data_IF_036839309669
#
_entry.id   IF_036839309669
#
_cell.length_a   1.000
_cell.length_b   1.000
_cell.length_c   1.000
_cell.angle_alpha   90.00
_cell.angle_beta   90.00
_cell.angle_gamma   90.00
#
_symmetry.space_group_name_H-M   'P 1'
#
loop_
_entity.id
_entity.type
_entity.pdbx_description
1 polymer ?
#
# COMPACT_ATOMS: atom_id res chain seq x y z
N UNK A 1 22.20 32.11 -1.19
CA UNK A 1 22.58 31.11 -0.75
C UNK A 1 20.91 30.38 -0.52
N UNK A 2 20.31 29.69 -1.35
CA UNK A 2 18.96 29.51 -1.99
C UNK A 2 18.72 28.21 -1.71
N UNK A 3 18.27 27.72 -0.56
CA UNK A 3 17.97 26.30 0.30
C UNK A 3 17.22 25.33 -0.95
N UNK A 4 17.86 24.45 -1.40
CA UNK A 4 16.99 23.50 -2.28
C UNK A 4 15.78 23.02 -1.58
N UNK A 5 14.56 22.55 -2.47
CA UNK A 5 13.06 22.15 -2.35
C UNK A 5 13.63 20.89 -2.26
N UNK A 6 13.48 20.16 -0.85
CA UNK A 6 13.41 18.86 -0.77
C UNK A 6 12.33 18.49 -1.90
N UNK A 7 12.82 17.68 -2.47
CA UNK A 7 11.93 16.47 -3.65
C UNK A 7 11.12 16.13 -2.46
N UNK A 8 9.69 15.95 -2.03
CA UNK A 8 8.75 15.13 -1.55
C UNK A 8 8.90 13.79 -2.28
N UNK A 9 9.63 12.66 -2.37
CA UNK A 9 10.01 11.45 -2.47
C UNK A 9 8.46 10.94 -2.94
N UNK A 10 8.37 10.45 -4.13
CA UNK A 10 7.08 10.26 -3.74
C UNK A 10 6.47 8.72 -3.38
N UNK A 11 5.44 9.45 -2.50
CA UNK A 11 4.84 8.81 -1.38
C UNK A 11 4.87 6.85 -1.47
N UNK A 12 5.68 6.23 -2.05
CA UNK A 12 5.45 4.77 -2.23
C UNK A 12 4.72 3.90 -1.16
N UNK A 13 4.20 3.17 -1.28
CA UNK A 13 3.34 2.64 -0.42
C UNK A 13 3.78 1.81 0.39
N UNK A 14 4.00 2.38 1.98
CA UNK A 14 4.95 1.43 2.88
C UNK A 14 4.78 -0.26 2.50
N UNK A 15 3.66 -0.84 2.02
CA UNK A 15 3.99 -1.96 0.90
C UNK A 15 4.69 -2.58 0.65
N UNK A 16 5.06 -1.29 -0.65
CA UNK A 16 6.16 -1.51 -1.63
C UNK A 16 7.03 -1.27 -1.21
N UNK A 17 7.83 -0.73 -0.33
CA UNK A 17 9.02 -0.71 0.90
C UNK A 17 9.21 -1.79 1.14
N UNK A 18 8.50 -2.56 1.74
CA UNK A 18 8.30 -3.97 2.26
C UNK A 18 8.20 -4.43 1.79
N UNK A 19 8.33 -4.76 0.58
CA UNK A 19 8.20 -6.17 -0.80
C UNK A 19 9.96 -5.50 -1.25
N UNK A 20 10.48 -4.32 -1.38
CA UNK A 20 11.75 -4.01 -2.02
C UNK A 20 12.76 -4.38 -1.14
N UNK A 21 12.64 -4.07 0.44
CA UNK A 21 13.69 -5.04 1.56
C UNK A 21 13.48 -5.98 1.54
N UNK A 22 12.44 -6.69 1.70
CA UNK A 22 11.91 -8.38 1.49
C UNK A 22 13.10 -8.83 0.79
N UNK A 23 12.74 -8.55 -0.54
CA UNK A 23 13.60 -8.96 -1.72
C UNK A 23 15.25 -8.63 -1.74
N UNK A 24 15.77 -7.76 -1.43
CA UNK A 24 17.16 -7.03 -0.92
C UNK A 24 17.71 -8.13 0.21
N UNK A 25 16.75 -8.46 1.20
CA UNK A 25 17.30 -9.43 2.08
C UNK A 25 17.14 -10.53 1.77
N UNK A 26 15.87 -11.12 0.90
CA UNK A 26 16.45 -12.28 0.70
C UNK A 26 17.64 -12.93 -0.59
N UNK A 27 17.74 -11.86 -1.53
CA UNK A 27 19.09 -11.67 -2.40
C UNK A 27 20.21 -12.36 -1.73
N UNK A 28 20.19 -10.97 -0.30
CA UNK A 28 21.72 -11.01 -0.09
C UNK A 28 22.05 -12.08 1.13
N UNK A 29 21.00 -12.54 1.43
CA UNK A 29 20.80 -13.95 2.02
C UNK A 29 20.80 -15.35 1.50
N UNK A 30 20.41 -15.22 0.30
CA UNK A 30 20.50 -16.18 -0.60
C UNK A 30 22.22 -16.36 -1.42
N UNK A 31 22.78 -15.32 -1.34
CA UNK A 31 23.71 -15.01 -2.07
C UNK A 31 25.05 -14.94 -0.87
N UNK A 32 24.99 -15.41 0.44
CA UNK A 32 25.70 -16.38 1.50
C UNK A 32 25.28 -17.47 1.67
N UNK A 33 24.85 -17.89 1.14
CA UNK A 33 23.89 -19.45 0.78
C UNK A 33 23.74 -19.31 2.58
N UNK A 34 23.05 -18.65 3.45
CA UNK A 34 22.79 -18.62 4.59
C UNK A 34 21.02 -19.47 4.61
N UNK A 35 20.80 -20.16 5.61
CA UNK A 35 19.07 -20.65 5.48
C UNK A 35 18.30 -19.72 6.28
N UNK A 36 16.99 -19.62 5.84
CA UNK A 36 15.96 -18.93 6.73
C UNK A 36 15.92 -18.86 8.19
N UNK A 37 16.41 -20.40 8.49
CA UNK A 37 16.58 -20.94 10.28
C UNK A 37 17.82 -20.17 10.97
N UNK A 38 18.95 -20.14 9.72
CA UNK A 38 20.32 -19.36 10.50
C UNK A 38 19.89 -18.16 10.49
N UNK A 39 19.40 -17.49 9.61
CA UNK A 39 19.04 -15.79 9.79
C UNK A 39 18.11 -15.97 10.48
N UNK A 40 17.10 -16.72 10.81
CA UNK A 40 16.13 -16.46 12.40
C UNK A 40 16.80 -16.39 13.22
N UNK A 41 18.00 -17.39 13.65
CA UNK A 41 18.34 -17.77 14.75
C UNK A 41 19.35 -16.51 15.25
N UNK A 42 20.14 -15.90 14.38
CA UNK A 42 20.82 -14.68 14.50
C UNK A 42 19.33 -13.15 15.16
N UNK A 43 18.49 -13.23 14.51
CA UNK A 43 17.75 -12.28 15.33
C UNK A 43 16.82 -12.95 15.97
N UNK A 44 17.13 -14.00 16.77
CA UNK A 44 16.32 -14.43 18.15
C UNK A 44 14.77 -14.86 17.49
N UNK A 45 14.28 -15.51 16.02
CA UNK A 45 13.71 -15.59 15.35
C UNK A 45 13.08 -16.93 14.82
N UNK A 46 11.85 -17.19 13.93
CA UNK A 46 12.02 -18.35 13.92
C UNK A 46 12.05 -18.49 11.89
N UNK A 47 12.71 -19.33 11.38
CA UNK A 47 12.57 -19.29 9.97
C UNK A 47 11.26 -18.92 9.04
N UNK A 48 10.21 -19.08 9.84
CA UNK A 48 8.31 -18.66 9.27
C UNK A 48 8.61 -17.17 9.32
N UNK A 49 9.42 -16.08 10.33
CA UNK A 49 9.35 -14.91 10.39
C UNK A 49 10.65 -14.03 9.57
N UNK A 50 11.45 -15.18 9.03
CA UNK A 50 12.42 -14.50 7.64
C UNK A 50 11.51 -14.79 6.43
N UNK A 51 10.76 -15.65 6.02
CA UNK A 51 9.92 -15.99 5.17
C UNK A 51 9.38 -14.95 4.97
N UNK A 52 8.49 -14.36 6.14
CA UNK A 52 7.78 -13.29 5.80
C UNK A 52 8.05 -11.93 5.65
N UNK A 53 9.42 -11.85 6.17
CA UNK A 53 10.28 -10.33 6.19
C UNK A 53 10.14 -10.53 4.42
N UNK A 54 10.94 -11.15 4.07
CA UNK A 54 11.50 -11.84 2.43
C UNK A 54 10.42 -11.39 1.49
N UNK A 55 8.81 -11.96 1.98
CA UNK A 55 7.68 -11.34 1.06
C UNK A 55 7.22 -10.44 1.61
N UNK A 56 7.80 -9.31 2.56
CA UNK A 56 6.78 -8.02 2.71
C UNK A 56 5.82 -7.86 3.57
N UNK A 57 5.46 -9.51 4.15
CA UNK A 57 4.27 -9.25 5.27
C UNK A 57 4.49 -9.02 6.79
N UNK A 58 5.10 -8.42 6.44
CA UNK A 58 5.83 -7.86 8.43
C UNK A 58 6.27 -7.08 8.31
N UNK A 59 5.90 -6.31 9.11
CA UNK A 59 6.93 -4.74 9.80
C UNK A 59 8.10 -5.55 10.05
N UNK A 60 9.64 -4.36 10.33
CA UNK A 60 10.92 -4.73 10.20
C UNK A 60 11.40 -4.02 11.53
N UNK A 61 11.97 -4.60 12.69
CA UNK A 61 12.47 -3.87 13.36
C UNK A 61 14.29 -3.72 12.82
N UNK A 62 14.32 -2.54 13.32
CA UNK A 62 15.59 -2.29 12.45
C UNK A 62 16.34 -2.57 13.20
N UNK A 63 16.85 -3.15 14.45
CA UNK A 63 17.85 -4.06 15.00
C UNK A 63 18.09 -5.26 14.38
N UNK A 64 17.22 -6.08 13.65
CA UNK A 64 16.71 -7.06 13.52
C UNK A 64 17.57 -7.06 11.42
N UNK A 65 17.07 -5.66 11.24
CA UNK A 65 17.75 -5.68 9.96
C UNK A 65 18.68 -5.25 9.64
N UNK A 66 19.50 -4.51 11.26
CA UNK A 66 21.10 -4.18 10.92
C UNK A 66 21.79 -5.64 11.25
N UNK A 67 21.13 -6.76 12.42
CA UNK A 67 21.87 -7.45 12.31
C UNK A 67 22.07 -8.22 11.18
N UNK A 68 20.89 -8.79 10.81
CA UNK A 68 21.07 -9.72 9.37
C UNK A 68 21.95 -9.12 8.46
N UNK A 69 22.07 -7.51 7.92
CA UNK A 69 22.77 -6.93 7.06
C UNK A 69 24.14 -7.27 7.80
N UNK A 70 24.69 -7.45 9.06
CA UNK A 70 26.09 -7.83 9.38
C UNK A 70 26.12 -9.42 9.48
N UNK A 71 25.16 -10.09 9.23
CA UNK A 71 25.60 -11.45 9.06
C UNK A 71 25.49 -11.86 7.99
N UNK A 72 24.81 -10.74 6.88
CA UNK A 72 25.28 -10.84 5.54
C UNK A 72 26.38 -10.83 4.70
N UNK A 73 27.54 -9.95 5.71
CA UNK A 73 28.63 -9.37 5.28
C UNK A 73 28.09 -8.10 4.31
N UNK A 74 27.36 -7.03 4.57
CA UNK A 74 27.09 -5.79 4.49
C UNK A 74 27.94 -5.17 4.89
N UNK A 75 29.20 -4.69 4.57
CA UNK A 75 30.11 -3.89 4.90
C UNK A 75 30.10 -2.12 4.43
N UNK A 76 29.75 -2.06 3.37
CA UNK A 76 29.76 -0.86 3.11
C UNK A 76 28.29 0.26 3.54
N UNK A 77 29.03 1.17 4.48
CA UNK A 77 28.50 1.99 5.11
C UNK A 77 26.72 2.64 4.52
N UNK A 78 27.27 3.19 3.33
CA UNK A 78 26.24 3.82 2.53
C UNK A 78 24.94 2.71 2.40
N UNK A 79 25.35 1.41 1.52
CA UNK A 79 24.36 1.13 1.27
C UNK A 79 24.35 0.42 2.69
N UNK A 80 24.38 -0.16 3.87
CA UNK A 80 24.07 -0.63 5.29
C UNK A 80 22.80 0.46 5.85
N UNK A 81 23.35 1.63 5.59
CA UNK A 81 22.64 2.89 5.73
C UNK A 81 21.12 3.31 5.16
N UNK A 82 21.12 3.31 3.61
CA UNK A 82 20.24 3.40 2.71
C UNK A 82 19.14 2.15 2.86
N UNK A 83 19.62 0.80 3.69
CA UNK A 83 18.91 -0.29 3.84
C UNK A 83 17.85 -0.55 5.37
N UNK A 84 18.23 0.01 5.99
CA UNK A 84 17.86 0.99 7.28
C UNK A 84 17.02 1.84 7.16
N UNK A 85 17.50 3.12 6.46
CA UNK A 85 16.49 4.25 5.81
C UNK A 85 15.19 3.53 5.42
N UNK A 86 15.42 2.21 4.44
CA UNK A 86 14.12 1.77 3.61
C UNK A 86 13.08 1.09 4.79
N UNK A 87 13.86 0.35 5.85
CA UNK A 87 13.39 -0.17 7.15
C UNK A 87 12.05 1.04 7.74
N UNK A 88 13.15 1.80 7.93
CA UNK A 88 11.95 3.25 8.77
C UNK A 88 10.99 3.52 8.26
N UNK A 89 11.04 3.72 6.77
CA UNK A 89 10.35 4.31 5.76
C UNK A 89 9.12 3.24 5.76
N UNK A 90 9.61 2.06 5.31
CA UNK A 90 8.40 0.64 4.97
C UNK A 90 7.80 0.56 6.48
N UNK A 91 8.10 1.09 7.77
CA UNK A 91 7.41 0.75 8.99
C UNK A 91 6.46 2.40 9.40
N UNK A 92 6.64 3.44 8.50
CA UNK A 92 5.92 4.44 8.96
C UNK A 92 3.90 4.09 8.09
N UNK A 93 2.88 4.52 9.02
CA UNK A 93 1.67 3.93 8.64
C UNK A 93 1.48 5.12 7.39
N UNK A 94 1.13 4.18 6.32
CA UNK A 94 0.28 4.91 5.38
C UNK A 94 -0.81 5.75 6.19
N UNK A 95 -0.98 6.87 4.86
CA UNK A 95 -2.47 7.95 5.20
C UNK A 95 -3.71 7.08 5.51
N UNK A 96 -3.77 5.96 5.30
CA UNK A 96 -5.06 5.02 5.83
C UNK A 96 -5.28 4.52 6.96
N UNK A 97 -4.17 3.88 7.33
CA UNK A 97 -4.04 3.64 8.97
C UNK A 97 -4.82 4.25 10.12
N UNK A 98 -5.91 5.54 9.91
CA UNK A 98 -6.61 5.87 10.81
C UNK A 98 -8.04 5.13 10.42
N UNK A 99 -8.26 4.70 9.31
CA UNK A 99 -9.30 4.03 8.68
C UNK A 99 -9.20 2.85 9.34
N UNK A 100 -8.21 1.71 10.02
CA UNK A 100 -7.65 0.53 10.05
C UNK A 100 -8.85 -0.61 10.78
N UNK A 101 -9.92 0.36 11.74
CA UNK A 101 -11.03 -0.28 12.33
C UNK A 101 -12.47 -0.58 11.16
N UNK A 102 -12.12 0.14 10.07
CA UNK A 102 -13.56 0.17 9.15
C UNK A 102 -12.69 -0.96 7.80
N UNK A 103 -11.36 -0.57 7.46
CA UNK A 103 -10.58 -1.58 6.38
C UNK A 103 -10.69 -2.95 6.91
N UNK A 104 -11.02 -3.83 6.08
CA UNK A 104 -10.19 -5.44 5.77
C UNK A 104 -8.36 -5.32 5.79
N UNK A 105 -8.30 -6.13 6.49
CA UNK A 105 -6.91 -6.31 6.66
C UNK A 105 -5.95 -6.10 4.89
N UNK A 106 -6.58 -6.50 4.04
CA UNK A 106 -6.36 -7.08 2.55
C UNK A 106 -5.97 -5.75 2.27
N UNK A 107 -7.42 -4.79 2.26
CA UNK A 107 -7.01 -3.67 1.94
C UNK A 107 -6.27 -2.64 1.78
N UNK A 108 -5.58 -2.23 2.94
CA UNK A 108 -4.71 -1.77 3.56
C UNK A 108 -3.30 -2.23 2.57
N UNK A 109 -3.48 -3.06 2.34
CA UNK A 109 -1.94 -3.45 1.59
C UNK A 109 -2.18 -3.55 0.26
N UNK A 110 -3.70 -3.30 -0.59
CA UNK A 110 -3.54 -2.90 -1.59
C UNK A 110 -3.71 -1.62 -2.21
N UNK A 111 -4.33 -0.46 -0.59
CA UNK A 111 -4.00 0.62 -0.75
C UNK A 111 -2.34 1.17 -0.95
N UNK A 112 -1.60 0.87 0.09
CA UNK A 112 0.14 0.70 -0.57
C UNK A 112 0.06 0.37 -1.96
N UNK A 113 0.13 -0.56 -2.59
CA UNK A 113 0.41 -0.73 -3.84
C UNK A 113 -0.38 -0.22 -4.87
N UNK A 114 -1.71 0.55 -4.73
CA UNK A 114 -2.44 1.50 -5.40
C UNK A 114 -1.34 3.01 -5.56
N UNK A 115 -1.05 3.20 -4.31
CA UNK A 115 -0.20 4.44 -4.14
C UNK A 115 1.48 4.75 -4.90
N UNK A 116 1.41 3.20 -4.65
CA UNK A 116 3.00 3.38 -5.69
C UNK A 116 3.13 2.84 -7.51
N UNK A 117 1.66 2.31 -7.76
CA UNK A 117 1.32 2.55 -8.87
C UNK A 117 1.68 3.49 -10.08
N UNK A 118 2.44 2.97 -11.13
CA UNK A 118 2.32 3.81 -12.35
C UNK A 118 1.39 3.35 -13.76
N UNK A 119 0.77 2.27 -13.34
CA UNK A 119 -0.53 1.81 -14.59
C UNK A 119 -0.92 1.16 -13.26
N UNK A 120 -2.31 1.48 -13.23
CA UNK A 120 -3.93 0.78 -12.96
C UNK A 120 -4.75 -0.06 -14.18
N UNK A 121 -4.85 -1.30 -14.09
CA UNK A 121 -5.99 -1.83 -15.29
C UNK A 121 -6.96 -2.06 -14.08
N UNK A 122 -8.20 -1.86 -14.32
CA UNK A 122 -9.20 -2.50 -13.67
C UNK A 122 -10.80 -2.68 -15.25
N UNK A 123 -11.45 -4.17 -14.71
CA UNK A 123 -12.64 -4.51 -15.43
C UNK A 123 -13.84 -4.31 -14.46
N UNK A 124 -14.68 -3.61 -14.34
CA UNK A 124 -15.64 -3.40 -14.13
C UNK A 124 -16.92 -4.14 -14.09
N UNK A 125 -17.68 -4.74 -13.56
CA UNK A 125 -19.04 -5.22 -14.39
C UNK A 125 -20.32 -4.93 -13.13
N UNK A 126 -19.69 -4.51 -12.43
CA UNK A 126 -20.75 -4.05 -11.32
C UNK A 126 -21.27 -2.43 -11.19
N UNK A 127 -19.60 -1.89 -10.84
CA UNK A 127 -20.15 -0.16 -10.48
C UNK A 127 -18.89 0.39 -11.28
N UNK A 128 -19.42 1.82 -11.54
CA UNK A 128 -17.70 2.52 -12.08
C UNK A 128 -16.87 2.28 -11.18
N UNK A 129 -15.61 2.26 -11.88
CA UNK A 129 -14.24 2.10 -10.92
C UNK A 129 -14.08 3.38 -9.52
N UNK A 130 -13.85 2.21 -8.60
CA UNK A 130 -13.75 2.83 -7.36
C UNK A 130 -12.96 4.18 -7.37
N UNK A 131 -11.98 4.28 -8.31
CA UNK A 131 -10.83 5.75 -8.16
C UNK A 131 -11.41 6.71 -9.23
N UNK A 132 -13.00 6.67 -9.93
CA UNK A 132 -13.69 7.30 -10.62
C UNK A 132 -15.28 7.89 -10.28
N UNK A 133 -15.51 7.27 -9.09
CA UNK A 133 -16.56 7.43 -8.23
C UNK A 133 -17.08 8.70 -7.77
N UNK A 134 -17.51 9.43 -8.18
CA UNK A 134 -18.33 10.78 -7.35
C UNK A 134 -18.19 10.12 -6.07
N UNK A 135 -18.59 11.48 -5.15
CA UNK A 135 -18.72 11.18 -3.50
C UNK A 135 -20.18 10.59 -2.95
N UNK A 136 -21.33 10.93 -4.16
CA UNK A 136 -22.76 10.92 -3.73
C UNK A 136 -23.23 9.23 -4.18
N UNK A 137 -22.06 8.62 -5.56
CA UNK A 137 -21.95 7.31 -6.06
C UNK A 137 -21.53 6.42 -5.31
N UNK A 138 -20.25 6.81 -4.32
CA UNK A 138 -19.23 6.07 -3.93
C UNK A 138 -20.14 5.64 -2.86
N UNK A 139 -21.11 6.97 -1.59
CA UNK A 139 -22.16 6.91 -0.73
C UNK A 139 -23.50 5.70 -1.46
N UNK A 140 -23.71 5.70 -2.26
CA UNK A 140 -24.85 4.78 -2.36
C UNK A 140 -24.54 3.55 -2.97
N UNK A 141 -23.11 3.23 -3.24
CA UNK A 141 -22.39 1.63 -2.99
C UNK A 141 -22.37 1.12 -2.13
N UNK A 142 -21.16 2.20 -0.97
CA UNK A 142 -21.16 2.07 0.10
C UNK A 142 -22.21 1.22 1.45
N UNK A 143 -23.62 2.05 0.99
CA UNK A 143 -24.78 1.49 2.02
C UNK A 143 -25.56 0.08 1.16
N UNK A 144 -25.36 -0.21 -0.62
CA UNK A 144 -25.74 -1.29 -0.59
C UNK A 144 -24.62 -2.82 0.19
N UNK A 145 -23.43 -2.27 0.65
CA UNK A 145 -22.88 -3.58 0.99
C UNK A 145 -22.55 -3.35 2.51
N UNK A 146 -23.19 -2.29 3.04
CA UNK A 146 -23.01 -1.82 4.53
C UNK A 146 -24.31 -1.83 5.23
N UNK A 147 -25.37 -2.29 5.02
CA UNK A 147 -26.50 -1.90 5.11
C UNK A 147 -26.75 -1.88 6.84
N UNK A 148 -25.70 -2.05 7.48
CA UNK A 148 -25.84 -2.12 9.29
C UNK A 148 -24.97 -1.20 9.78
N UNK A 149 -24.02 -0.55 8.69
CA UNK A 149 -22.97 0.51 9.44
C UNK A 149 -23.95 2.03 9.75
N UNK A 150 -23.46 2.61 10.91
CA UNK A 150 -23.84 4.01 10.72
C UNK A 150 -23.53 5.01 9.88
N UNK A 151 -23.94 6.47 10.34
CA UNK A 151 -23.37 7.10 9.49
C UNK A 151 -22.27 7.62 9.63
N UNK A 152 -21.87 7.83 10.62
CA UNK A 152 -20.33 8.71 11.05
C UNK A 152 -19.34 7.34 10.15
N UNK A 153 -19.44 6.06 10.03
CA UNK A 153 -18.81 4.50 8.95
C UNK A 153 -18.90 5.02 7.84
N UNK A 154 -20.16 5.42 7.27
CA UNK A 154 -20.88 5.62 5.80
C UNK A 154 -19.68 6.92 5.64
N UNK A 155 -19.57 8.15 6.05
CA UNK A 155 -18.73 9.23 5.99
C UNK A 155 -17.73 8.98 5.90
N UNK A 156 -16.91 8.29 7.06
CA UNK A 156 -15.38 7.86 6.96
C UNK A 156 -15.03 6.75 5.54
N UNK A 157 -15.91 6.04 5.24
CA UNK A 157 -15.42 5.37 4.38
C UNK A 157 -15.90 6.14 2.90
N UNK A 158 -17.29 6.58 2.58
CA UNK A 158 -16.68 8.06 1.71
C UNK A 158 -15.46 8.98 1.63
N UNK A 159 -15.17 9.37 2.87
CA UNK A 159 -13.90 10.48 2.56
C UNK A 159 -12.77 9.26 2.24
N UNK A 160 -12.73 8.18 2.76
CA UNK A 160 -11.40 7.16 2.61
C UNK A 160 -11.06 6.93 0.73
N UNK A 161 -12.77 6.95 0.63
CA UNK A 161 -12.61 6.74 -1.34
C UNK A 161 -12.19 7.97 -2.03
N UNK A 162 -12.30 9.22 -1.08
CA UNK A 162 -12.48 10.77 -1.48
C UNK A 162 -10.64 10.82 -1.44
N UNK A 163 -9.86 10.18 -0.49
CA UNK A 163 -8.55 10.41 -0.30
C UNK A 163 -8.23 9.42 -1.44
N UNK A 164 -8.63 8.44 -1.60
CA UNK A 164 -7.87 7.41 -2.45
C UNK A 164 -7.71 8.11 -3.99
N UNK A 165 -9.08 8.94 -4.51
CA UNK A 165 -8.90 9.30 -5.72
C UNK A 165 -7.74 10.28 -5.97
N UNK A 166 -7.14 10.78 -4.98
CA UNK A 166 -6.15 11.99 -5.32
C UNK A 166 -4.74 11.45 -5.72
N UNK A 167 -4.48 9.99 -5.77
CA UNK A 167 -4.01 9.78 -6.44
C UNK A 167 -3.53 9.83 -8.36
N UNK A 168 -4.83 10.28 -8.83
CA UNK A 168 -4.89 10.65 -10.18
C UNK A 168 -4.55 11.95 -10.15
N UNK A 169 -4.46 12.80 -9.12
CA UNK A 169 -3.95 14.15 -9.28
C UNK A 169 -2.74 14.64 -8.96
N UNK A 170 -2.19 13.96 -8.55
CA UNK A 170 -0.53 13.77 -8.29
C UNK A 170 0.39 14.63 -9.45
N UNK A 171 1.42 15.26 -8.78
CA UNK A 171 2.66 15.16 -9.87
C UNK A 171 2.47 14.41 -11.33
N UNK A 172 3.08 13.03 -10.94
CA UNK A 172 3.10 11.56 -11.96
C UNK A 172 1.92 10.98 -11.54
N UNK A 173 0.65 11.10 -12.24
CA UNK A 173 -0.37 10.03 -12.24
C UNK A 173 -0.05 9.20 -12.30
N UNK A 174 -0.78 7.88 -11.75
CA UNK A 174 -0.51 6.52 -12.79
C UNK A 174 -1.59 6.06 -14.07
N UNK A 175 -0.95 5.62 -14.79
CA UNK A 175 -2.17 5.96 -15.94
C UNK A 175 -3.44 4.64 -15.45
N UNK A 176 -4.34 5.26 -15.46
CA UNK A 176 -5.79 4.39 -15.37
C UNK A 176 -6.44 3.96 -16.66
N UNK A 177 -6.28 2.73 -16.40
CA UNK A 177 -7.20 1.81 -18.04
C UNK A 177 -8.35 1.03 -17.38
N UNK A 178 -9.71 1.78 -17.79
CA UNK A 178 -10.89 0.86 -17.61
C UNK A 178 -11.61 0.41 -18.18
N UNK A 179 -11.90 -0.89 -18.00
CA UNK A 179 -12.72 -1.89 -19.02
C UNK A 179 -14.25 -2.00 -18.10
N UNK A 180 -15.00 -1.05 -18.73
CA UNK A 180 -16.25 -0.61 -17.80
C UNK A 180 -17.73 -1.36 -18.44
N UNK A 181 -18.54 -2.55 -18.48
CA UNK A 181 -19.48 -2.86 -18.82
C UNK A 181 -20.73 -1.64 -18.74
N UNK A 182 -21.38 -1.80 -20.13
CA UNK A 182 -22.46 -1.02 -20.02
C UNK A 182 -23.31 -0.39 -19.61
N UNK A 183 -23.45 -1.91 -18.83
CA UNK A 183 -25.04 -1.84 -17.83
C UNK A 183 -24.23 -1.49 -16.83
N UNK A 184 -22.98 -0.57 -16.58
CA UNK A 184 -22.95 -0.16 -15.33
C UNK A 184 -23.31 1.17 -15.71
N UNK A 185 -23.14 1.87 -16.64
CA UNK A 185 -23.55 3.16 -16.85
C UNK A 185 -25.45 3.88 -17.36
N UNK A 186 -26.34 2.04 -16.93
CA UNK A 186 -27.28 2.31 -17.24
C UNK A 186 -27.97 1.70 -16.17
N UNK A 187 -27.47 1.30 -15.02
CA UNK A 187 -27.71 1.37 -13.33
C UNK A 187 -28.04 2.51 -12.61
N UNK A 188 -28.93 2.57 -12.10
CA UNK A 188 -29.36 4.15 -11.37
C UNK A 188 -28.81 4.17 -10.02
N UNK A 189 -27.54 3.20 -9.84
CA UNK A 189 -26.86 3.29 -8.73
C UNK A 189 -27.30 4.77 -7.87
N UNK A 190 -27.52 4.96 -7.11
CA UNK A 190 -27.85 6.31 -5.95
C UNK A 190 -29.30 7.07 -6.90
N UNK A 191 -30.07 6.15 -7.92
CA UNK A 191 -31.05 7.02 -8.75
C UNK A 191 -29.96 8.24 -10.08
N UNK A 192 -31.11 8.38 -10.60
CA UNK A 192 -30.70 9.29 -11.54
C UNK A 192 -29.59 10.66 -11.69
N UNK A 193 -30.24 11.68 -10.23
CA UNK A 193 -29.62 12.66 -10.01
C UNK A 193 -28.01 12.41 -9.50
N UNK A 194 -27.64 10.97 -9.18
CA UNK A 194 -26.40 11.02 -9.06
C UNK A 194 -25.37 10.40 -9.71
N UNK A 195 -26.25 9.83 -10.99
CA UNK A 195 -25.66 9.51 -11.99
C UNK A 195 -25.15 10.88 -12.71
N UNK A 196 -26.10 11.86 -12.73
CA UNK A 196 -25.74 13.23 -13.58
C UNK A 196 -24.83 14.14 -12.68
N UNK A 197 -24.42 14.18 -12.06
CA UNK A 197 -23.20 14.80 -10.74
C UNK A 197 -21.92 14.96 -10.86
#
# INVERSE_FOLDING_TARGET
>A
MSAGTQEESPNSGPTVLRILLGAQLRRLREGKGISREDAGYEIRASGSKISRMELGRVSFKERDVADLLSMYGVRDLAEREALLGLARQANNPGWWHHYGDILPPWFQSYLGLEAAATLIRTYEIQFVPGLLQTPEYARAVILLGHAGANADEIDRRVELRRQRQQILHRIEPPQLWAVIDEAVLRRPIGGPDVMRA
#
